data_IF_098229784965
#
_entry.id   IF_098229784965
#
_cell.length_a   1.000
_cell.length_b   1.000
_cell.length_c   1.000
_cell.angle_alpha   90.00
_cell.angle_beta   90.00
_cell.angle_gamma   90.00
#
_symmetry.space_group_name_H-M   'P 1'
#
loop_
_entity.id
_entity.type
_entity.pdbx_description
1 polymer ?
#
# COMPACT_ATOMS: atom_id res chain seq x y z
N UNK A 1 -5.50 3.11 -18.68
CA UNK A 1 -5.17 3.26 -16.68
C UNK A 1 -4.42 2.37 -16.48
N UNK A 2 -3.73 3.34 -15.21
CA UNK A 2 -2.30 2.93 -15.10
C UNK A 2 -2.35 3.11 -13.17
N UNK A 3 -1.88 1.79 -12.95
CA UNK A 3 -1.09 1.63 -11.68
C UNK A 3 0.27 1.77 -11.68
N UNK A 4 0.42 3.27 -10.44
CA UNK A 4 1.53 2.92 -10.28
C UNK A 4 1.81 2.84 -8.69
N UNK A 5 3.21 1.78 -8.59
CA UNK A 5 3.61 1.81 -7.97
C UNK A 5 5.02 2.52 -6.99
N UNK A 6 4.22 3.09 -5.65
CA UNK A 6 5.33 4.51 -5.23
C UNK A 6 5.80 4.07 -4.10
N UNK A 7 7.28 4.21 -3.87
CA UNK A 7 7.48 3.46 -2.52
C UNK A 7 9.31 3.27 -2.52
N UNK A 8 10.05 3.59 -1.53
CA UNK A 8 11.53 3.89 -1.51
C UNK A 8 11.84 4.87 -1.53
N UNK A 9 11.03 6.31 -1.46
CA UNK A 9 11.61 7.64 -1.56
C UNK A 9 11.10 7.87 -0.05
N UNK A 10 12.53 9.44 0.15
CA UNK A 10 11.71 10.20 1.29
C UNK A 10 10.28 10.78 0.82
N UNK A 11 9.28 10.08 2.32
CA UNK A 11 8.11 11.03 1.87
C UNK A 11 8.35 12.60 1.74
N UNK A 12 7.45 13.19 1.01
CA UNK A 12 7.37 14.73 0.97
C UNK A 12 7.14 15.60 2.43
N UNK A 13 7.88 16.72 2.16
CA UNK A 13 7.35 17.01 3.72
C UNK A 13 7.04 18.49 2.95
N UNK A 14 6.37 19.30 4.09
CA UNK A 14 6.56 20.98 3.41
C UNK A 14 7.16 21.40 2.50
N UNK A 15 8.26 21.03 3.07
CA UNK A 15 9.80 21.52 2.54
C UNK A 15 10.07 21.29 1.20
N UNK A 16 9.63 20.26 0.87
CA UNK A 16 10.51 19.39 0.05
C UNK A 16 9.56 19.16 -1.17
N UNK A 17 9.51 18.93 -2.75
CA UNK A 17 9.33 18.50 -3.41
C UNK A 17 9.69 17.06 -3.63
N UNK A 18 8.76 16.40 -4.02
CA UNK A 18 8.44 14.47 -4.65
C UNK A 18 8.05 14.82 -6.10
N UNK A 19 9.33 14.80 -6.73
CA UNK A 19 8.89 14.93 -8.37
C UNK A 19 8.27 13.89 -8.75
N UNK A 20 8.50 12.73 -8.22
CA UNK A 20 7.58 11.33 -8.57
C UNK A 20 6.02 11.94 -8.15
N UNK A 21 5.42 12.72 -6.97
CA UNK A 21 4.09 12.59 -6.76
C UNK A 21 3.73 13.87 -7.75
N UNK A 22 4.54 14.90 -8.23
CA UNK A 22 4.70 15.63 -8.52
C UNK A 22 4.22 15.20 -10.30
N UNK A 23 4.96 14.37 -10.57
CA UNK A 23 4.50 13.68 -12.01
C UNK A 23 3.46 13.12 -12.15
N UNK A 24 2.94 12.60 -10.95
CA UNK A 24 1.66 11.63 -10.64
C UNK A 24 0.48 13.08 -10.71
N UNK A 25 0.59 13.94 -10.51
CA UNK A 25 -0.38 15.09 -10.09
C UNK A 25 -0.72 15.40 -11.21
N UNK A 26 0.52 16.06 -11.70
CA UNK A 26 0.56 16.58 -13.54
C UNK A 26 -0.33 15.54 -14.75
N UNK A 27 -0.05 14.19 -14.10
CA UNK A 27 -0.70 13.03 -15.31
C UNK A 27 -2.11 12.86 -15.32
N UNK A 28 -2.58 13.16 -13.61
CA UNK A 28 -3.91 12.90 -13.28
C UNK A 28 -4.55 14.38 -13.78
N UNK A 29 -3.86 15.72 -13.73
CA UNK A 29 -4.74 16.89 -14.23
C UNK A 29 -4.90 16.75 -15.74
N UNK A 30 -4.13 16.04 -16.24
CA UNK A 30 -4.14 15.67 -17.76
C UNK A 30 -5.03 14.71 -18.33
N UNK A 31 -5.07 14.43 -17.03
CA UNK A 31 -6.56 13.71 -17.51
C UNK A 31 -6.36 12.05 -17.37
N UNK A 32 -5.13 11.74 -16.99
CA UNK A 32 -4.83 10.25 -16.59
C UNK A 32 -5.94 9.32 -16.20
N UNK A 33 -6.34 8.30 -15.50
CA UNK A 33 -6.77 7.23 -14.81
C UNK A 33 -5.96 6.70 -13.83
N UNK A 34 -5.40 7.04 -12.99
CA UNK A 34 -4.46 6.53 -12.01
C UNK A 34 -4.63 5.56 -10.73
N UNK A 35 -4.37 5.07 -10.02
CA UNK A 35 -4.55 4.03 -8.80
C UNK A 35 -2.72 4.10 -8.85
N UNK A 36 -2.40 4.58 -7.27
CA UNK A 36 -1.54 4.98 -6.56
C UNK A 36 -1.51 3.87 -5.38
N UNK A 37 -0.44 3.03 -5.43
CA UNK A 37 -0.49 1.85 -4.39
C UNK A 37 0.99 2.22 -3.75
N UNK A 38 1.37 2.29 -2.44
CA UNK A 38 2.20 2.85 -2.10
C UNK A 38 3.10 1.76 -0.69
N UNK A 39 4.53 2.04 -1.07
CA UNK A 39 5.29 1.21 -0.01
C UNK A 39 5.54 2.01 1.76
N UNK A 40 6.12 1.58 1.90
CA UNK A 40 6.59 2.74 3.81
C UNK A 40 7.85 1.45 4.35
N UNK A 41 8.56 0.78 3.44
CA UNK A 41 9.93 0.08 4.04
C UNK A 41 10.64 0.26 5.36
N UNK A 42 11.19 1.91 4.61
CA UNK A 42 12.25 2.96 5.54
C UNK A 42 11.37 3.51 6.46
N UNK A 43 10.45 3.93 7.16
CA UNK A 43 9.24 4.79 7.61
C UNK A 43 8.81 3.90 8.58
N UNK A 44 8.50 2.26 8.39
CA UNK A 44 8.19 1.28 9.32
C UNK A 44 9.28 0.98 9.99
N UNK A 45 10.78 0.83 9.21
CA UNK A 45 11.86 0.50 10.35
C UNK A 45 12.11 1.43 11.38
N UNK A 46 11.96 2.97 11.06
CA UNK A 46 12.30 4.04 11.57
C UNK A 46 11.26 3.49 12.89
N UNK A 47 9.96 3.89 12.33
CA UNK A 47 9.01 3.70 13.89
C UNK A 47 9.21 2.24 15.14
N UNK A 48 9.59 1.20 14.16
CA UNK A 48 9.77 -0.10 14.97
C UNK A 48 11.28 0.07 16.41
N UNK A 49 12.18 1.15 15.18
CA UNK A 49 13.54 1.31 16.02
C UNK A 49 13.19 2.41 17.12
N UNK A 50 12.31 3.03 17.20
CA UNK A 50 12.00 3.65 17.91
C UNK A 50 10.70 3.95 19.36
N UNK A 51 10.13 2.60 18.82
CA UNK A 51 9.75 1.76 20.16
C UNK A 51 10.19 0.73 20.51
N UNK A 52 11.87 0.63 20.09
CA UNK A 52 12.51 -0.81 20.43
C UNK A 52 12.19 -2.12 20.03
N UNK A 53 11.48 -2.18 19.15
CA UNK A 53 11.39 -3.74 18.52
C UNK A 53 11.80 -3.73 17.48
N UNK A 54 12.43 -5.03 17.39
CA UNK A 54 13.26 -5.44 16.46
C UNK A 54 13.12 -5.59 15.45
N UNK A 55 13.95 -5.34 14.10
CA UNK A 55 13.35 -5.33 12.63
C UNK A 55 13.82 -6.84 12.25
N UNK A 56 12.93 -7.64 12.03
CA UNK A 56 13.38 -9.59 11.40
C UNK A 56 12.89 -9.16 9.54
N UNK A 57 13.76 -9.91 9.18
CA UNK A 57 13.02 -10.19 7.29
C UNK A 57 13.47 -11.54 7.64
N UNK A 58 12.81 -12.14 7.12
CA UNK A 58 12.80 -13.65 6.45
C UNK A 58 12.44 -13.85 4.79
N UNK A 59 13.29 -14.60 4.06
CA UNK A 59 12.67 -14.67 2.62
C UNK A 59 12.22 -13.22 2.08
N UNK A 60 12.68 -12.04 2.22
CA UNK A 60 12.56 -11.06 1.70
C UNK A 60 11.12 -9.60 2.70
N UNK A 61 10.65 -11.03 3.20
CA UNK A 61 9.33 -9.92 3.96
C UNK A 61 9.65 -9.95 5.37
N UNK A 62 9.35 -8.60 5.84
CA UNK A 62 9.35 -8.75 7.37
C UNK A 62 8.07 -9.49 8.11
N UNK A 63 9.26 -9.93 9.47
CA UNK A 63 8.43 -10.97 10.51
C UNK A 63 7.90 -10.15 10.52
N UNK A 64 5.90 -10.42 10.78
CA UNK A 64 5.06 -8.92 11.39
C UNK A 64 4.74 -9.91 12.74
N UNK A 65 5.21 -10.01 13.80
CA UNK A 65 4.16 -10.42 14.82
C UNK A 65 3.31 -9.85 15.31
N UNK A 66 1.99 -9.56 16.17
CA UNK A 66 0.90 -8.72 16.68
C UNK A 66 1.85 -7.29 17.02
N UNK A 67 2.33 -7.08 17.76
CA UNK A 67 3.23 -5.70 18.36
C UNK A 67 3.70 -5.67 16.14
N UNK A 68 4.81 -6.43 15.83
CA UNK A 68 4.96 -5.21 14.37
C UNK A 68 3.86 -5.21 13.91
N UNK A 69 2.55 -5.85 13.49
CA UNK A 69 1.55 -5.34 12.51
C UNK A 69 1.03 -4.28 12.78
N UNK A 70 0.80 -3.72 14.31
CA UNK A 70 -0.06 -2.57 15.03
C UNK A 70 0.84 -1.48 14.33
N UNK A 71 2.10 -1.88 14.39
CA UNK A 71 3.36 -0.37 14.03
C UNK A 71 2.91 -0.12 12.39
N UNK A 72 3.16 -1.51 11.62
CA UNK A 72 3.24 -1.32 10.15
C UNK A 72 1.59 -1.19 9.79
N UNK A 73 0.63 -1.46 10.27
CA UNK A 73 -0.62 -0.63 10.02
C UNK A 73 -0.67 0.59 10.59
N UNK A 74 -0.26 1.42 11.54
CA UNK A 74 -0.51 2.84 12.06
C UNK A 74 0.66 3.43 10.62
N UNK A 75 1.53 2.96 10.50
CA UNK A 75 2.38 3.69 9.80
C UNK A 75 2.15 3.68 8.25
N UNK A 76 1.73 2.53 7.59
CA UNK A 76 1.38 2.54 6.32
C UNK A 76 0.05 3.87 6.14
N UNK A 77 -1.21 2.67 6.70
CA UNK A 77 -2.41 3.24 6.65
C UNK A 77 -2.57 4.71 6.86
N UNK A 78 -1.79 5.00 7.80
CA UNK A 78 -2.26 6.52 9.09
C UNK A 78 -0.82 7.33 8.35
N UNK A 79 0.34 7.27 8.80
CA UNK A 79 0.96 7.85 8.23
C UNK A 79 1.84 8.52 6.75
N UNK A 80 1.76 7.30 6.46
CA UNK A 80 2.35 7.48 4.38
C UNK A 80 1.33 8.42 3.95
N UNK A 81 -0.31 6.99 4.03
CA UNK A 81 -1.38 7.24 3.29
C UNK A 81 -1.62 8.39 3.25
N UNK A 82 -1.58 9.42 4.58
CA UNK A 82 -1.85 10.41 4.71
C UNK A 82 -1.02 11.77 4.29
N UNK A 83 0.02 11.45 4.66
CA UNK A 83 1.07 12.30 4.22
C UNK A 83 0.98 12.12 2.60
N UNK A 84 1.32 11.27 1.83
CA UNK A 84 0.96 11.72 0.32
C UNK A 84 -0.57 11.75 -0.32
N UNK A 85 -1.40 11.58 0.84
CA UNK A 85 -2.86 12.29 0.16
C UNK A 85 -2.95 13.41 0.60
N UNK A 86 -2.40 14.16 1.66
CA UNK A 86 -2.50 15.42 1.75
C UNK A 86 -1.24 16.21 0.99
N UNK A 87 -0.21 15.70 0.17
CA UNK A 87 0.23 16.26 -0.86
C UNK A 87 -0.24 16.54 -2.24
N UNK A 88 -1.13 15.38 -2.25
CA UNK A 88 -2.11 15.26 -3.37
C UNK A 88 -2.74 16.28 -3.76
N UNK A 89 -3.22 16.49 -2.59
CA UNK A 89 -4.37 17.72 -1.99
C UNK A 89 -4.08 18.81 -2.52
N UNK A 90 -2.91 19.10 -1.87
CA UNK A 90 -2.00 20.27 -2.02
C UNK A 90 -1.65 20.86 -3.23
N UNK A 91 -1.69 19.89 -3.83
CA UNK A 91 -1.56 19.84 -5.44
C UNK A 91 -3.10 19.99 -6.64
N UNK A 92 -3.75 20.72 -5.83
CA UNK A 92 -5.26 20.45 -6.74
C UNK A 92 -5.67 18.95 -7.27
N UNK A 93 -5.22 17.66 -7.05
CA UNK A 93 -5.59 16.49 -7.16
C UNK A 93 -6.76 16.12 -6.08
N UNK A 94 -7.90 15.53 -6.96
CA UNK A 94 -8.72 14.85 -5.41
C UNK A 94 -8.40 13.75 -5.44
N UNK A 95 -7.60 13.36 -4.56
CA UNK A 95 -6.76 12.16 -3.69
C UNK A 95 -7.87 11.60 -2.52
N UNK A 96 -7.94 10.24 -2.86
CA UNK A 96 -8.82 9.63 -1.52
C UNK A 96 -8.01 8.43 -1.26
N UNK A 97 -7.37 8.62 -0.14
CA UNK A 97 -6.61 7.44 0.73
C UNK A 97 -7.42 6.24 1.21
N UNK A 98 -7.01 5.13 1.18
CA UNK A 98 -7.56 3.92 1.34
C UNK A 98 -6.66 2.85 1.76
N UNK A 99 -6.90 1.74 2.67
CA UNK A 99 -6.19 0.22 3.25
C UNK A 99 -6.91 -0.45 1.90
N UNK A 100 -5.65 -1.33 1.53
CA UNK A 100 -6.53 -2.56 0.33
C UNK A 100 -7.37 -3.19 1.10
N UNK A 101 -7.68 -3.40 2.11
CA UNK A 101 -9.17 -3.91 2.79
C UNK A 101 -10.14 -3.11 2.59
N UNK A 102 -10.29 -1.97 2.32
CA UNK A 102 -11.44 -1.17 2.40
C UNK A 102 -12.49 -1.67 0.76
N UNK A 103 -13.83 -1.44 1.36
CA UNK A 103 -14.58 -2.41 0.32
C UNK A 103 -14.56 -3.29 -0.09
N UNK A 104 -13.53 -4.36 0.52
CA UNK A 104 -12.99 -5.72 0.07
C UNK A 104 -12.12 -5.47 -1.18
N UNK A 105 -11.62 -4.21 -1.43
CA UNK A 105 -11.11 -4.39 -2.74
C UNK A 105 -9.91 -5.76 -2.88
N UNK A 106 -8.99 -5.98 -1.43
CA UNK A 106 -8.31 -7.58 -1.45
C UNK A 106 -8.36 -8.01 -0.68
N UNK A 107 -8.67 -9.57 -1.07
CA UNK A 107 -8.80 -10.56 -0.17
C UNK A 107 -7.34 -11.08 0.15
N UNK A 108 -6.92 -11.75 1.22
CA UNK A 108 -5.93 -12.74 1.58
C UNK A 108 -5.84 -13.79 2.14
N UNK A 109 -5.08 -14.49 2.42
CA UNK A 109 -4.67 -15.52 3.17
C UNK A 109 -3.51 -15.27 4.26
N UNK A 110 -2.98 -16.03 5.35
CA UNK A 110 -1.93 -15.99 6.07
C UNK A 110 -0.70 -16.77 4.98
N UNK A 111 0.42 -15.91 4.92
CA UNK A 111 1.36 -16.00 3.67
C UNK A 111 2.43 -17.11 4.92
N UNK A 112 3.12 -17.90 3.88
CA UNK A 112 4.08 -18.68 5.18
C UNK A 112 5.34 -18.99 3.75
N UNK A 113 6.40 -18.41 4.18
CA UNK A 113 7.12 -18.92 2.76
C UNK A 113 7.75 -20.28 3.27
N UNK A 114 8.51 -20.85 1.94
CA UNK A 114 8.90 -21.79 2.26
C UNK A 114 10.24 -21.35 2.26
N UNK A 115 11.58 -21.78 3.40
CA UNK A 115 12.71 -21.57 3.78
C UNK A 115 13.08 -23.39 3.40
N UNK A 116 14.54 -22.93 2.85
CA UNK A 116 15.00 -24.29 2.87
C UNK A 116 13.78 -25.96 2.80
N UNK A 117 12.88 -25.82 2.31
CA UNK A 117 12.00 -26.75 1.95
C UNK A 117 10.72 -26.77 3.36
N UNK A 118 10.27 -26.20 4.13
CA UNK A 118 9.68 -25.95 5.00
C UNK A 118 8.66 -24.70 4.91
N UNK A 119 7.24 -24.49 5.28
CA UNK A 119 6.67 -23.61 5.06
C UNK A 119 6.61 -23.20 6.95
N UNK A 120 7.33 -21.57 6.47
CA UNK A 120 7.56 -21.14 8.32
C UNK A 120 6.05 -19.65 8.35
N UNK A 121 5.84 -19.49 9.48
CA UNK A 121 5.19 -18.97 9.68
C UNK A 121 5.79 -17.18 10.35
N UNK A 122 5.86 -16.50 9.69
CA UNK A 122 6.26 -15.02 9.76
C UNK A 122 5.31 -14.23 10.43
N UNK A 123 4.33 -14.66 10.95
CA UNK A 123 3.11 -13.83 11.42
C UNK A 123 2.00 -13.35 9.96
N UNK A 124 1.82 -11.96 10.72
CA UNK A 124 0.63 -11.06 9.97
C UNK A 124 0.85 -10.53 8.59
N UNK A 125 1.61 -11.69 7.63
CA UNK A 125 1.98 -11.49 6.29
C UNK A 125 1.08 -12.64 5.27
N UNK A 126 0.02 -11.58 4.41
CA UNK A 126 -0.71 -11.84 3.56
C UNK A 126 -0.34 -12.47 2.50
N UNK A 127 -0.63 -13.40 1.41
CA UNK A 127 -1.07 -13.32 -0.01
C UNK A 127 -2.23 -13.20 -0.45
N UNK A 128 -2.15 -12.66 -1.37
CA UNK A 128 -3.16 -12.00 -2.09
C UNK A 128 -3.97 -13.19 -2.69
N UNK A 129 -5.18 -13.56 -2.61
CA UNK A 129 -6.54 -14.43 -3.06
C UNK A 129 -7.41 -14.42 -4.12
N UNK A 130 -7.79 -12.84 -3.50
CA UNK A 130 -8.89 -12.31 -4.57
C UNK A 130 -8.82 -11.01 -4.61
N UNK A 131 -9.53 -10.13 -5.88
CA UNK A 131 -9.52 -8.64 -5.91
C UNK A 131 -10.14 -8.61 -6.60
N UNK A 132 -11.31 -7.44 -5.76
CA UNK A 132 -12.39 -6.57 -6.59
C UNK A 132 -12.24 -5.11 -6.56
N UNK A 133 -12.18 -4.53 -8.02
CA UNK A 133 -11.58 -3.39 -8.42
C UNK A 133 -13.10 -2.14 -8.20
N UNK A 134 -14.06 -2.83 -7.64
CA UNK A 134 -15.28 -1.83 -7.58
C UNK A 134 -15.39 -1.00 -7.19
N UNK A 135 -14.67 -0.69 -5.77
CA UNK A 135 -14.54 0.89 -5.23
C UNK A 135 -13.57 1.76 -5.73
N UNK A 136 -12.73 1.34 -6.59
CA UNK A 136 -11.42 2.15 -7.70
C UNK A 136 -12.71 2.14 -8.55
N UNK A 137 -13.13 1.35 -9.67
CA UNK A 137 -13.92 2.00 -10.66
C UNK A 137 -14.89 3.41 -9.80
N UNK A 138 -15.09 3.09 -8.82
CA UNK A 138 -16.50 4.33 -8.56
C UNK A 138 -15.65 5.14 -8.28
N UNK A 139 -14.56 5.32 -7.49
CA UNK A 139 -13.84 6.38 -7.16
C UNK A 139 -13.36 6.87 -8.91
N UNK A 140 -12.62 6.43 -9.06
CA UNK A 140 -11.82 6.61 -10.75
C UNK A 140 -13.00 7.22 -11.60
N UNK A 141 -14.31 6.41 -11.79
CA UNK A 141 -15.55 7.48 -12.34
C UNK A 141 -16.14 8.83 -12.17
N UNK A 142 -15.63 9.13 -10.55
CA UNK A 142 -16.17 10.44 -10.03
C UNK A 142 -14.84 11.24 -10.22
N UNK A 143 -13.82 10.74 -10.83
CA UNK A 143 -12.36 11.68 -11.06
C UNK A 143 -12.11 12.08 -9.90
N UNK A 144 -11.61 10.48 -8.94
CA UNK A 144 -10.80 10.50 -7.73
C UNK A 144 -9.70 10.27 -8.08
N UNK A 145 -8.57 10.60 -7.35
CA UNK A 145 -6.75 9.59 -7.76
C UNK A 145 -7.24 8.59 -6.11
N UNK A 146 -7.42 7.63 -6.53
CA UNK A 146 -7.18 6.29 -5.32
C UNK A 146 -5.79 6.43 -4.68
N UNK A 147 -5.71 5.99 -3.39
CA UNK A 147 -4.15 5.97 -2.90
C UNK A 147 -3.85 5.08 -2.05
N UNK A 148 -3.72 3.98 -2.36
CA UNK A 148 -3.73 2.42 -1.39
C UNK A 148 -2.83 1.81 -1.04
N UNK A 149 -2.85 2.08 0.49
CA UNK A 149 -2.02 1.13 1.15
C UNK A 149 -2.21 -0.76 1.06
N UNK A 150 -0.92 -1.48 1.43
CA UNK A 150 -0.94 -2.40 1.32
C UNK A 150 -1.18 -3.60 2.47
N UNK A 151 -2.34 -2.95 3.31
CA UNK A 151 -3.04 -3.50 4.67
C UNK A 151 -4.29 -4.27 3.86
N UNK A 152 -4.10 -5.30 3.92
CA UNK A 152 -5.26 -6.44 3.45
C UNK A 152 -6.02 -7.24 4.42
N UNK A 153 -7.06 -7.79 3.97
CA UNK A 153 -7.59 -8.68 5.15
C UNK A 153 -8.20 -10.00 4.70
N UNK A 154 -8.03 -10.92 5.74
CA UNK A 154 -8.71 -12.20 5.44
C UNK A 154 -10.16 -12.03 5.45
N UNK A 155 -11.00 -13.78 5.33
CA UNK A 155 -12.54 -13.95 5.32
C UNK A 155 -12.73 -13.76 6.75
N UNK A 156 -12.04 -13.73 7.63
CA UNK A 156 -12.35 -13.40 9.31
C UNK A 156 -12.18 -11.79 9.90
N UNK A 157 -12.12 -11.03 8.88
CA UNK A 157 -11.79 -9.37 9.05
C UNK A 157 -10.39 -9.25 9.54
N UNK A 158 -9.14 -10.20 9.53
CA UNK A 158 -8.05 -10.02 10.57
C UNK A 158 -6.87 -9.60 9.30
N UNK A 159 -6.42 -7.86 9.48
CA UNK A 159 -5.89 -7.44 8.87
C UNK A 159 -4.05 -8.18 8.75
N UNK A 160 -3.79 -7.79 7.64
CA UNK A 160 -2.15 -8.70 7.02
C UNK A 160 -1.50 -7.30 6.30
N UNK A 161 -0.19 -7.36 6.38
CA UNK A 161 0.95 -6.68 5.94
C UNK A 161 0.71 -7.55 4.66
N UNK A 162 0.92 -6.88 3.32
CA UNK A 162 1.09 -7.41 1.90
C UNK A 162 2.32 -6.25 1.16
N UNK A 163 2.89 -7.31 0.40
CA UNK A 163 3.87 -6.33 -0.40
C UNK A 163 3.17 -5.64 -1.30
N UNK A 164 3.75 -4.65 -1.38
CA UNK A 164 3.21 -3.06 -2.25
C UNK A 164 3.02 -3.66 -3.68
N UNK A 165 4.35 -4.31 -4.01
CA UNK A 165 4.26 -4.48 -5.47
C UNK A 165 3.55 -5.49 -6.15
N UNK A 166 3.03 -6.39 -5.12
CA UNK A 166 1.89 -7.60 -5.05
C UNK A 166 0.35 -7.04 -5.31
N UNK A 167 0.34 -5.59 -4.22
CA UNK A 167 -1.13 -5.24 -4.63
C UNK A 167 -1.04 -4.72 -5.63
N UNK A 168 -0.06 -3.81 -6.41
CA UNK A 168 -0.16 -3.30 -7.58
C UNK A 168 -0.56 -3.93 -8.51
N UNK A 169 -0.09 -5.28 -8.90
CA UNK A 169 -0.30 -6.23 -9.20
C UNK A 169 -1.01 -7.12 -9.70
N UNK A 170 -1.70 -7.20 -8.47
CA UNK A 170 -3.14 -7.56 -8.37
C UNK A 170 -4.40 -6.60 -8.72
N UNK A 171 -4.14 -5.26 -8.80
CA UNK A 171 -5.23 -3.91 -8.77
C UNK A 171 -4.76 -4.04 -10.51
N UNK A 172 -4.01 -3.71 -10.60
CA UNK A 172 -3.58 -3.78 -12.07
C UNK A 172 -4.17 -5.27 -13.24
N UNK A 173 -4.02 -6.49 -13.13
CA UNK A 173 -4.27 -7.12 -13.25
C UNK A 173 -6.21 -7.47 -13.24
N UNK A 174 -6.63 -6.59 -12.12
CA UNK A 174 -8.43 -6.52 -11.76
C UNK A 174 -8.63 -5.37 -12.29
N UNK A 175 -7.81 -4.37 -12.62
CA UNK A 175 -8.42 -3.15 -13.57
C UNK A 175 -8.39 -3.22 -15.10
N UNK A 176 -7.26 -4.36 -15.43
CA UNK A 176 -7.12 -4.27 -16.30
C UNK A 176 -6.40 -3.39 -16.98
N UNK A 177 -5.70 -2.78 -16.64
CA UNK A 177 -4.75 -1.59 -16.37
C UNK A 177 -3.82 -1.75 -17.40
N UNK A 178 -3.59 -0.58 -18.39
CA UNK A 178 -2.12 -1.02 -19.29
C UNK A 178 -0.96 -1.12 -18.75
N UNK A 179 -0.36 -1.53 -19.02
CA UNK A 179 1.18 -2.42 -18.36
C UNK A 179 2.40 -1.30 -19.27
#
# INVERSE_FOLDING_TARGET
>A
MIVIKYGGNALPTSEDSDPVLEAIADAFLDGDQIVLVHGGGPQIDLALTEKGIGKEKLAGYRVTTPEVYSVVESVLSGTILRTIVNYLIGSDVNAVGLSASDGGLIRVKKFKPNVDGKQVDIGYVGEVIDTNPMILEGLITEGYLPVVSPIATDQDGIGYNVNADLVAAAIGGALRADS
#
